data_IF_749140315687
#
_entry.id   IF_749140315687
#
_cell.length_a   1.000
_cell.length_b   1.000
_cell.length_c   1.000
_cell.angle_alpha   90.00
_cell.angle_beta   90.00
_cell.angle_gamma   90.00
#
_symmetry.space_group_name_H-M   'P 1'
#
loop_
_entity.id
_entity.type
_entity.pdbx_description
1 polymer ?
#
# COMPACT_ATOMS: atom_id res chain seq x y z
N UNK A 1 0.05 1.89 6.15
CA UNK A 1 -0.68 0.76 5.85
C UNK A 1 -1.44 0.07 7.39
N UNK A 2 -2.98 0.44 6.74
CA UNK A 2 -3.49 -0.76 7.97
C UNK A 2 -3.79 -2.45 8.12
N UNK A 3 -2.87 -2.74 8.61
CA UNK A 3 -3.09 -4.69 8.71
C UNK A 3 -3.55 -5.20 9.68
N UNK A 4 -4.99 -5.50 9.46
CA UNK A 4 -6.10 -6.78 10.25
C UNK A 4 -5.62 -8.06 9.84
N UNK A 5 -5.40 -8.67 10.25
CA UNK A 5 -4.74 -10.25 10.08
C UNK A 5 -4.22 -10.62 11.68
N UNK A 6 -4.59 -11.95 11.76
CA UNK A 6 -4.17 -12.69 12.31
C UNK A 6 -2.23 -12.78 12.28
N UNK A 7 -1.53 -12.45 13.71
CA UNK A 7 -0.03 -12.46 13.49
C UNK A 7 0.93 -10.85 12.81
N UNK A 8 -0.53 -10.24 12.72
CA UNK A 8 -0.02 -8.97 12.05
C UNK A 8 1.49 -8.28 12.63
N UNK A 9 2.26 -8.50 13.36
CA UNK A 9 2.94 -7.69 13.78
C UNK A 9 3.80 -7.93 13.58
N UNK A 10 4.32 -9.10 12.58
CA UNK A 10 5.67 -10.12 12.03
C UNK A 10 5.60 -8.29 10.93
N UNK A 11 4.69 -8.58 10.43
CA UNK A 11 4.79 -7.16 9.16
C UNK A 11 5.52 -6.05 9.65
N UNK A 12 4.90 -5.55 10.73
CA UNK A 12 5.27 -4.18 11.04
C UNK A 12 6.82 -4.85 12.00
N UNK A 13 7.25 -5.46 12.30
CA UNK A 13 8.86 -5.55 12.26
C UNK A 13 9.37 -6.03 11.36
N UNK A 14 8.91 -6.34 9.82
CA UNK A 14 9.76 -6.45 9.22
C UNK A 14 9.76 -5.06 8.01
N UNK A 15 8.89 -4.44 7.93
CA UNK A 15 8.92 -2.63 8.12
C UNK A 15 10.43 -2.20 8.80
N UNK A 16 10.09 -2.17 10.31
CA UNK A 16 11.07 -1.56 10.76
C UNK A 16 12.54 -2.08 11.10
N UNK A 17 12.61 -3.23 10.31
CA UNK A 17 13.94 -3.74 10.23
C UNK A 17 14.41 -3.52 8.31
N UNK A 18 13.75 -2.56 7.63
CA UNK A 18 13.79 -2.88 6.00
C UNK A 18 14.41 -1.63 5.93
N UNK A 19 15.78 -1.45 5.47
CA UNK A 19 15.89 0.06 4.84
C UNK A 19 15.65 0.86 4.05
N UNK A 20 14.51 0.44 3.23
CA UNK A 20 14.17 0.44 1.81
C UNK A 20 12.63 1.13 2.44
N UNK A 21 12.03 1.13 3.33
CA UNK A 21 10.46 1.23 3.64
C UNK A 21 10.64 2.31 4.90
N UNK A 22 11.79 3.34 4.96
CA UNK A 22 11.71 4.47 5.22
C UNK A 22 10.52 5.46 5.83
N UNK A 23 9.51 5.70 4.71
CA UNK A 23 8.51 6.58 4.10
C UNK A 23 7.34 5.91 4.48
N UNK A 24 7.21 4.19 5.21
CA UNK A 24 6.31 3.72 5.68
C UNK A 24 5.90 3.42 7.00
N UNK A 25 4.20 3.83 7.27
CA UNK A 25 4.29 3.30 8.56
C UNK A 25 3.07 2.31 8.65
N UNK A 26 2.96 1.54 9.16
CA UNK A 26 2.16 0.09 9.94
C UNK A 26 1.47 0.33 10.81
N UNK A 27 0.57 -0.17 10.81
CA UNK A 27 -0.86 -0.58 12.09
C UNK A 27 -1.07 -1.72 11.71
N UNK A 28 -1.13 -2.53 12.98
CA UNK A 28 -0.69 -3.99 12.79
C UNK A 28 -2.41 -4.27 14.24
N UNK A 29 -3.01 -5.27 13.86
CA UNK A 29 -4.04 -5.26 14.90
C UNK A 29 -3.87 -6.38 16.12
N UNK A 30 -2.68 -6.74 16.06
CA UNK A 30 -2.38 -8.09 16.95
C UNK A 30 -0.84 -8.02 16.79
N UNK A 31 0.05 -8.66 18.04
CA UNK A 31 1.25 -9.11 18.59
C UNK A 31 1.87 -10.31 17.48
N UNK A 32 2.68 -10.56 17.47
CA UNK A 32 2.99 -11.75 16.45
C UNK A 32 2.40 -12.56 17.11
N UNK A 33 2.36 -13.47 18.09
CA UNK A 33 1.90 -14.57 18.36
C UNK A 33 0.44 -14.57 19.22
N UNK A 34 -0.70 -13.28 18.45
CA UNK A 34 -2.16 -13.10 18.56
C UNK A 34 -2.87 -13.47 17.41
N UNK A 35 -3.82 -13.95 17.73
CA UNK A 35 -5.03 -13.83 16.55
C UNK A 35 -5.53 -12.31 16.33
N UNK A 36 -5.81 -11.86 14.79
CA UNK A 36 -6.62 -10.56 15.06
C UNK A 36 -8.29 -11.41 15.66
N UNK A 37 -9.20 -9.90 16.47
CA UNK A 37 -10.46 -10.25 16.48
C UNK A 37 -11.78 -10.00 15.63
N UNK A 38 -12.16 -11.04 14.73
CA UNK A 38 -12.93 -9.89 13.90
C UNK A 38 -12.69 -8.92 13.29
N UNK A 39 -13.69 -7.95 13.17
CA UNK A 39 -13.46 -7.24 12.26
C UNK A 39 -12.85 -5.84 13.52
N UNK A 40 -12.69 -5.48 14.46
CA UNK A 40 -12.47 -4.83 15.73
C UNK A 40 -11.83 -3.94 15.61
N UNK A 41 -10.64 -4.33 15.16
CA UNK A 41 -9.84 -3.31 14.48
C UNK A 41 -10.02 -2.55 13.79
N UNK A 42 -10.01 -2.99 12.61
CA UNK A 42 -10.62 -2.38 11.01
C UNK A 42 -12.05 -1.28 11.06
N UNK A 43 -12.90 -1.90 12.54
CA UNK A 43 -14.06 -0.97 12.84
C UNK A 43 -13.70 0.53 13.52
N UNK A 44 -13.08 0.57 14.47
CA UNK A 44 -12.50 1.59 14.99
C UNK A 44 -11.82 1.89 13.58
N UNK A 45 -11.07 1.56 13.36
CA UNK A 45 -10.72 3.05 11.92
C UNK A 45 -11.57 3.43 10.98
N UNK A 46 -12.40 2.10 10.62
CA UNK A 46 -13.34 2.98 9.52
C UNK A 46 -14.36 3.66 10.38
N UNK A 47 -14.64 3.62 11.50
CA UNK A 47 -15.95 5.16 12.18
C UNK A 47 -14.91 6.16 12.79
N UNK A 48 -13.81 6.34 12.97
CA UNK A 48 -12.96 7.61 13.60
C UNK A 48 -12.91 8.79 12.56
N UNK A 49 -13.14 9.65 13.03
CA UNK A 49 -13.16 10.93 12.10
C UNK A 49 -11.17 11.04 11.94
N UNK A 50 -11.65 11.11 10.16
CA UNK A 50 -9.80 11.14 9.56
C UNK A 50 -9.53 12.33 9.55
N UNK A 51 -10.59 13.58 8.72
CA UNK A 51 -10.22 14.87 8.81
C UNK A 51 -9.29 15.81 9.78
N UNK A 52 -9.09 15.53 10.90
CA UNK A 52 -8.56 16.58 11.78
C UNK A 52 -7.39 15.69 12.55
N UNK A 53 -7.80 14.53 12.56
CA UNK A 53 -6.66 13.48 13.66
C UNK A 53 -5.58 13.04 13.03
N UNK A 54 -4.55 13.12 13.68
CA UNK A 54 -3.53 12.18 12.28
C UNK A 54 -3.73 11.10 12.78
N UNK A 55 -3.16 10.20 11.99
CA UNK A 55 -3.33 8.84 11.64
C UNK A 55 -2.77 8.33 13.42
N UNK A 56 -1.88 8.44 14.10
CA UNK A 56 -1.30 8.10 15.41
C UNK A 56 -2.03 8.30 16.28
N UNK A 57 -2.79 8.95 16.55
CA UNK A 57 -4.12 9.22 17.02
C UNK A 57 -5.10 8.31 17.21
N UNK A 58 -5.57 8.00 16.03
CA UNK A 58 -6.78 7.15 15.28
C UNK A 58 -6.21 5.58 15.79
N UNK A 59 -4.75 5.19 16.12
CA UNK A 59 -4.35 4.18 16.10
C UNK A 59 -4.39 3.84 17.96
N UNK A 60 -3.48 5.51 18.77
CA UNK A 60 -4.26 5.04 20.08
C UNK A 60 -5.34 4.82 20.38
N UNK A 61 -6.39 5.47 19.81
CA UNK A 61 -7.68 4.84 20.30
C UNK A 61 -8.35 3.79 20.16
N UNK A 62 -7.68 2.93 18.66
CA UNK A 62 -7.73 1.86 18.35
C UNK A 62 -7.47 1.07 19.83
N UNK A 63 -6.63 1.27 20.00
CA UNK A 63 -5.74 0.52 21.06
C UNK A 63 -5.98 0.39 22.81
N UNK A 64 -6.79 1.39 22.57
CA UNK A 64 -8.02 1.66 24.00
C UNK A 64 -8.77 0.71 23.64
N UNK A 65 -9.19 0.68 22.33
CA UNK A 65 -11.06 0.06 22.40
C UNK A 65 -10.47 -1.23 22.37
N UNK A 66 -9.25 -1.96 21.24
CA UNK A 66 -9.44 -3.12 21.63
C UNK A 66 -8.93 -4.28 22.88
N UNK A 67 -9.27 -5.35 23.08
CA UNK A 67 -9.94 -6.09 24.25
C UNK A 67 -8.97 -7.29 24.07
N UNK A 68 -9.31 -7.85 22.90
CA UNK A 68 -8.79 -9.36 22.63
C UNK A 68 -7.40 -9.29 21.97
N UNK A 69 -6.82 -8.67 21.27
CA UNK A 69 -5.75 -8.32 20.81
C UNK A 69 -4.88 -7.88 21.00
N UNK A 70 -3.32 -7.34 21.26
CA UNK A 70 -2.72 -6.13 21.43
C UNK A 70 -2.30 -5.38 19.69
N UNK A 71 -2.62 -4.33 19.07
CA UNK A 71 -2.16 -4.02 18.38
C UNK A 71 -1.18 -2.85 18.37
N UNK A 72 -0.34 -3.41 17.53
CA UNK A 72 1.25 -2.61 17.34
C UNK A 72 1.52 -1.78 16.23
N UNK A 73 2.30 -0.67 15.79
CA UNK A 73 2.90 0.08 15.39
C UNK A 73 4.14 0.43 14.76
N UNK A 74 4.27 0.56 13.87
CA UNK A 74 5.96 0.95 13.64
C UNK A 74 6.17 2.28 12.79
N UNK A 75 6.44 3.05 12.87
CA UNK A 75 6.76 4.62 11.73
C UNK A 75 7.96 4.36 11.33
N UNK A 76 8.32 4.56 10.04
CA UNK A 76 9.27 5.03 9.80
C UNK A 76 9.56 6.49 9.90
N UNK A 77 10.52 7.35 9.92
CA UNK A 77 10.97 8.36 10.40
C UNK A 77 9.88 9.58 9.56
N UNK A 78 9.41 10.15 10.59
CA UNK A 78 8.07 11.19 10.12
C UNK A 78 7.25 10.81 9.66
N UNK A 79 6.92 9.67 9.39
CA UNK A 79 5.65 9.60 8.60
C UNK A 79 4.44 9.42 9.23
N UNK A 80 4.42 9.55 10.39
CA UNK A 80 3.15 9.30 11.29
C UNK A 80 2.10 10.87 11.94
N UNK A 81 3.21 11.76 11.33
CA UNK A 81 2.17 13.28 11.29
C UNK A 81 1.28 13.27 10.26
N UNK A 82 0.50 12.19 9.79
CA UNK A 82 0.02 12.66 9.03
C UNK A 82 -1.35 12.13 9.05
N UNK A 83 -2.85 12.29 8.32
CA UNK A 83 -4.34 12.03 8.34
C UNK A 83 -4.07 10.33 7.31
N UNK A 84 -4.99 9.42 7.63
CA UNK A 84 -4.99 8.46 7.00
C UNK A 84 -4.85 9.06 5.39
N UNK A 85 -5.73 9.91 4.97
CA UNK A 85 -5.92 11.02 3.44
C UNK A 85 -3.96 11.22 3.28
N UNK A 86 -3.19 11.03 4.10
CA UNK A 86 -1.69 11.65 3.98
C UNK A 86 -1.81 13.12 3.69
N UNK A 87 -3.08 13.86 4.50
CA UNK A 87 -2.70 15.30 4.48
C UNK A 87 -1.69 15.74 6.27
N UNK A 88 -1.48 16.71 6.07
CA UNK A 88 -0.80 16.87 7.49
C UNK A 88 -1.54 17.25 8.42
N UNK A 89 -1.18 16.61 9.68
CA UNK A 89 -2.55 17.00 10.54
C UNK A 89 -1.77 18.08 11.81
N UNK A 90 -0.94 18.35 11.52
CA UNK A 90 -0.17 19.86 12.37
C UNK A 90 -0.65 21.16 12.25
N UNK A 91 -1.32 21.28 11.02
CA UNK A 91 -1.74 22.33 10.32
C UNK A 91 -2.70 23.65 11.19
N UNK A 92 -1.98 24.88 11.34
CA UNK A 92 -3.22 26.17 11.74
C UNK A 92 -3.25 27.25 10.87
N UNK A 93 -4.78 27.19 10.42
CA UNK A 93 -6.37 26.51 10.66
C UNK A 93 -5.61 25.14 10.42
N UNK A 94 -6.45 23.84 10.87
CA UNK A 94 -6.85 23.04 10.12
C UNK A 94 -7.41 23.12 8.73
N UNK A 95 -7.02 22.05 7.58
CA UNK A 95 -7.62 22.23 6.25
C UNK A 95 -9.11 22.06 6.60
N UNK A 96 -9.94 22.67 5.89
CA UNK A 96 -11.45 22.31 5.65
C UNK A 96 -11.83 20.71 4.67
N UNK A 97 -13.26 20.40 4.93
CA UNK A 97 -13.74 19.55 4.01
C UNK A 97 -13.39 19.49 2.77
N UNK A 98 -13.19 20.66 2.03
CA UNK A 98 -13.36 21.12 0.59
C UNK A 98 -11.92 21.13 0.11
N UNK A 99 -10.52 21.34 1.04
CA UNK A 99 -9.47 21.57 0.73
C UNK A 99 -9.01 19.85 1.08
N UNK A 100 -9.31 19.05 2.06
CA UNK A 100 -8.97 17.85 1.86
C UNK A 100 -9.41 16.96 0.67
N UNK A 101 -10.58 17.40 0.35
CA UNK A 101 -11.43 16.72 -1.03
C UNK A 101 -10.37 17.25 -2.46
N UNK A 102 -10.14 18.17 -2.24
CA UNK A 102 -9.59 19.20 -3.51
C UNK A 102 -7.77 18.21 -3.80
N UNK A 103 -7.32 18.30 -2.18
CA UNK A 103 -6.03 18.53 -2.64
C UNK A 103 -5.35 17.03 -1.84
N UNK A 104 -5.94 15.95 -1.03
CA UNK A 104 -5.46 15.03 -0.57
C UNK A 104 -6.34 13.30 -1.15
N UNK A 105 -7.82 13.71 -0.94
CA UNK A 105 -8.18 12.56 -1.57
C UNK A 105 -8.40 12.40 -2.71
N UNK A 106 -8.33 11.19 -2.99
CA UNK A 106 -8.50 10.34 -4.75
C UNK A 106 -6.99 10.29 -4.87
N UNK A 107 -6.93 9.85 -6.69
CA UNK A 107 -6.16 9.12 -6.92
C UNK A 107 -4.81 10.17 -7.59
N UNK A 108 -5.05 11.26 -7.03
CA UNK A 108 -4.14 12.27 -7.25
C UNK A 108 -2.90 12.64 -7.72
N UNK A 109 -2.06 11.95 -6.82
CA UNK A 109 -0.67 11.62 -7.18
C UNK A 109 -0.29 10.08 -8.05
N UNK A 110 -1.10 9.81 -8.92
CA UNK A 110 -0.74 9.09 -10.00
C UNK A 110 -0.46 9.94 -11.11
N UNK A 111 0.95 9.72 -11.19
CA UNK A 111 1.71 10.57 -12.43
C UNK A 111 0.42 10.40 -13.60
N UNK A 112 0.73 11.39 -14.53
CA UNK A 112 -0.44 10.96 -15.72
C UNK A 112 0.64 9.84 -16.70
N UNK A 113 1.81 9.92 -16.76
CA UNK A 113 2.90 9.11 -17.45
C UNK A 113 2.89 7.64 -16.93
N UNK A 114 2.13 7.59 -15.41
CA UNK A 114 1.87 5.89 -15.85
C UNK A 114 0.71 5.86 -16.30
N UNK A 115 -0.37 6.55 -16.17
CA UNK A 115 -1.79 5.89 -17.63
C UNK A 115 -1.41 6.15 -18.69
N UNK A 116 0.04 7.13 -19.32
CA UNK A 116 0.12 6.84 -20.47
C UNK A 116 0.87 5.61 -21.45
N UNK A 117 1.66 5.15 -19.89
CA UNK A 117 2.62 4.13 -20.36
C UNK A 117 1.55 3.33 -20.31
N UNK A 118 0.51 2.79 -19.83
CA UNK A 118 -0.50 1.67 -19.63
C UNK A 118 -0.99 1.48 -21.15
N UNK A 119 -1.06 2.81 -21.94
CA UNK A 119 -2.17 2.89 -23.03
C UNK A 119 -1.61 2.91 -24.03
N UNK A 120 0.10 2.79 -23.91
CA UNK A 120 1.07 2.82 -25.13
C UNK A 120 1.36 1.07 -24.82
N UNK A 121 1.50 0.87 -23.77
CA UNK A 121 2.22 -0.33 -23.59
C UNK A 121 0.65 -1.24 -23.95
N UNK A 122 -0.59 -1.28 -23.91
CA UNK A 122 -1.91 -2.10 -24.31
C UNK A 122 -1.78 -1.66 -26.28
N UNK A 123 -1.52 -0.67 -26.38
CA UNK A 123 -1.56 -0.36 -27.84
C UNK A 123 -0.45 -1.25 -28.77
N UNK A 124 0.23 -2.15 -28.10
CA UNK A 124 1.66 -2.87 -28.42
C UNK A 124 1.09 -3.89 -28.87
N UNK A 125 0.53 -4.35 -27.53
CA UNK A 125 0.22 -5.67 -27.85
C UNK A 125 -1.13 -5.76 -28.49
N UNK A 126 -1.61 -5.02 -28.96
CA UNK A 126 -2.87 -5.29 -30.32
C UNK A 126 -2.17 -4.97 -31.97
N UNK A 127 -0.94 -5.08 -32.03
CA UNK A 127 0.19 -5.46 -33.22
C UNK A 127 0.24 -6.26 -33.85
N UNK A 128 0.93 -6.96 -32.51
CA UNK A 128 1.83 -8.79 -33.14
C UNK A 128 1.04 -9.65 -32.87
N UNK A 129 -0.31 -9.85 -33.40
CA UNK A 129 -1.03 -10.79 -33.54
C UNK A 129 -1.00 -10.85 -35.54
N UNK A 130 -0.55 -10.07 -36.58
CA UNK A 130 -1.24 -9.35 -37.40
C UNK A 130 -0.23 -9.73 -38.99
N UNK A 131 1.18 -10.43 -38.37
CA UNK A 131 1.56 -10.99 -39.43
C UNK A 131 1.98 -11.92 -39.72
N UNK A 132 1.49 -12.59 -40.34
CA UNK A 132 1.89 -14.36 -40.92
C UNK A 132 2.75 -14.40 -41.87
N UNK A 133 3.40 -15.54 -41.59
CA UNK A 133 2.67 -17.07 -42.48
C UNK A 133 4.13 -16.53 -43.39
N UNK A 134 4.67 -18.00 -43.63
CA UNK A 134 5.46 -18.34 -44.81
C UNK A 134 6.95 -17.88 -45.28
N UNK A 135 8.30 -18.90 -44.97
CA UNK A 135 8.45 -19.38 -46.46
C UNK A 135 9.61 -20.36 -45.76
N UNK A 136 9.56 -21.63 -46.06
CA UNK A 136 10.41 -22.85 -46.35
C UNK A 136 12.06 -22.80 -47.35
N UNK A 137 12.52 -22.99 -46.87
CA UNK A 137 13.03 -24.29 -46.80
C UNK A 137 14.81 -24.02 -47.09
N UNK A 138 15.31 -25.40 -46.61
CA UNK A 138 16.74 -25.79 -47.13
C UNK A 138 18.15 -25.34 -46.21
N UNK A 139 19.25 -25.81 -45.18
CA UNK A 139 19.13 -27.73 -44.94
C UNK A 139 20.61 -27.72 -44.94
N UNK A 140 20.89 -28.38 -43.90
CA UNK A 140 22.37 -29.66 -44.18
C UNK A 140 22.72 -29.77 -42.15
N UNK A 141 23.33 -31.34 -42.26
CA UNK A 141 23.00 -32.04 -41.09
C UNK A 141 23.95 -31.34 -40.16
N UNK A 142 24.52 -32.20 -38.82
CA UNK A 142 25.97 -32.93 -38.19
C UNK A 142 25.59 -32.10 -37.54
N UNK A 143 26.12 -32.14 -36.14
CA UNK A 143 26.46 -33.11 -35.00
C UNK A 143 26.04 -33.05 -34.04
N UNK A 144 25.93 -33.89 -32.68
CA UNK A 144 26.22 -33.97 -31.45
C UNK A 144 27.57 -34.11 -31.07
N UNK A 145 28.31 -33.63 -29.72
CA UNK A 145 28.51 -34.95 -28.60
C UNK A 145 28.01 -34.44 -27.45
N UNK A 146 28.00 -35.41 -26.63
CA UNK A 146 27.69 -35.44 -25.08
C UNK A 146 28.97 -35.04 -24.37
N UNK A 147 28.83 -34.49 -23.06
CA UNK A 147 28.87 -34.85 -22.11
C UNK A 147 28.47 -34.96 -20.91
#
# INVERSE_FOLDING_TARGET
MIVDQSYSAEIARAVKRSQQHRNVVVYASSKGHEYSWADHFTNVWARANHTGKCSKEVFREAKRKMRYSTPEMHSGEDTAKVTIFGAPCDVRPPFTRKELKMNYLGCQNLPTALWVMKFLNLSQEGQTSAVGRSKEQVGSVTSQPKR
#
